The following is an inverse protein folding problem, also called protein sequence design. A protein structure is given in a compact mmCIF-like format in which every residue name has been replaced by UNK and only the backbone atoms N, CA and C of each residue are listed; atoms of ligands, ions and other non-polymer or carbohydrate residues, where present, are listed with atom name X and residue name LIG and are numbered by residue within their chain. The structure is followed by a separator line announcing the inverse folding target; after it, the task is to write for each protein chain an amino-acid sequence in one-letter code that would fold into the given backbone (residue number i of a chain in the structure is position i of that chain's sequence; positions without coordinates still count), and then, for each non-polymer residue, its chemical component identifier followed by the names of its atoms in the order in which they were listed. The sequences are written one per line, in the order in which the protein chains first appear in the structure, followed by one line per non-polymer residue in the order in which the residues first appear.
data_IF_297242874851
#
_entry.id   IF_297242874851
#
_cell.length_a   1.000
_cell.length_b   1.000
_cell.length_c   1.000
_cell.angle_alpha   90.00
_cell.angle_beta   90.00
_cell.angle_gamma   90.00
#
_symmetry.space_group_name_H-M   'P 1'
#
loop_
_entity.id
_entity.type
_entity.pdbx_description
1 polymer ?
#
# COMPACT_ATOMS: atom_id res chain seq x y z
N UNK A 1 0.87 21.13 -1.91
CA UNK A 1 2.12 21.59 -1.29
C UNK A 1 3.32 20.67 -1.89
N UNK A 2 3.86 21.29 -2.25
CA UNK A 2 5.21 20.04 -4.06
C UNK A 2 6.17 19.42 -2.59
N UNK A 3 6.10 19.44 -1.13
CA UNK A 3 7.40 18.03 -0.71
C UNK A 3 5.79 17.35 -0.28
N UNK A 4 7.02 16.21 -0.43
CA UNK A 4 5.96 14.77 -0.25
C UNK A 4 5.26 14.47 0.93
N UNK A 5 3.68 14.60 1.60
CA UNK A 5 3.20 14.13 2.32
C UNK A 5 4.06 13.01 2.93
N UNK A 6 4.68 13.07 4.48
CA UNK A 6 4.97 11.86 5.13
C UNK A 6 4.78 12.07 6.44
N UNK A 7 4.22 10.76 7.01
CA UNK A 7 3.91 10.45 8.53
C UNK A 7 4.57 9.46 9.19
N UNK A 8 5.30 9.83 9.84
CA UNK A 8 6.28 9.17 10.95
C UNK A 8 5.10 7.75 11.39
N UNK A 9 4.20 8.35 11.89
CA UNK A 9 3.27 7.34 12.50
C UNK A 9 2.96 6.01 11.74
N UNK A 10 2.68 6.52 10.57
CA UNK A 10 1.91 5.43 9.63
C UNK A 10 2.74 5.01 9.17
N UNK A 11 3.98 5.23 8.63
CA UNK A 11 5.02 4.31 8.23
C UNK A 11 5.32 3.19 9.40
N UNK A 12 5.96 3.52 10.63
CA UNK A 12 6.04 2.78 12.05
C UNK A 12 4.79 1.70 11.73
N UNK A 13 2.97 2.04 11.93
CA UNK A 13 2.30 1.25 11.86
C UNK A 13 1.94 0.38 10.35
N UNK A 14 2.50 0.90 9.55
CA UNK A 14 1.95 0.03 8.23
C UNK A 14 2.64 -0.79 8.50
N UNK A 15 1.96 -1.97 7.42
CA UNK A 15 2.19 -3.74 7.28
C UNK A 15 3.37 -3.52 5.73
N UNK A 16 4.30 -5.06 6.11
CA UNK A 16 5.81 -4.98 5.50
C UNK A 16 5.52 -4.48 4.10
N UNK A 17 4.74 -5.03 3.24
CA UNK A 17 4.50 -4.62 1.62
C UNK A 17 4.16 -3.28 1.88
N UNK A 18 3.36 -2.68 2.39
CA UNK A 18 2.94 -1.11 2.49
C UNK A 18 3.82 -0.16 2.53
N UNK A 19 5.21 -0.42 4.09
CA UNK A 19 6.25 0.36 4.48
C UNK A 19 7.45 0.00 2.78
N UNK A 20 7.41 -1.54 2.39
CA UNK A 20 8.53 -1.19 1.15
C UNK A 20 7.95 -0.96 0.23
N UNK A 21 6.78 -0.50 -0.19
CA UNK A 21 6.21 0.31 -1.46
C UNK A 21 6.04 2.01 -1.23
N UNK A 22 6.17 2.31 -0.20
CA UNK A 22 6.22 3.54 0.14
C UNK A 22 7.51 3.89 0.33
N UNK A 23 8.61 3.46 0.82
CA UNK A 23 9.84 3.22 0.65
C UNK A 23 10.54 3.96 -0.59
N UNK A 24 9.81 2.88 -1.31
CA UNK A 24 10.63 3.14 -2.99
C UNK A 24 9.64 4.88 -3.14
N UNK A 25 8.62 4.53 -3.34
CA UNK A 25 7.80 6.17 -3.85
C UNK A 25 8.55 6.72 -2.64
N UNK A 26 8.90 6.86 -1.67
CA UNK A 26 9.82 8.34 -1.52
C UNK A 26 10.85 8.71 -1.68
N UNK A 27 12.03 7.04 -2.14
CA UNK A 27 12.75 7.30 -2.68
C UNK A 27 13.17 7.96 -3.81
N UNK A 28 11.72 7.47 -4.47
CA UNK A 28 12.15 8.01 -6.20
C UNK A 28 11.83 9.62 -5.86
N UNK A 29 10.71 10.08 -5.52
CA UNK A 29 10.20 11.87 -5.00
C UNK A 29 11.73 12.12 -4.18
N UNK A 30 12.18 11.34 -3.63
CA UNK A 30 13.44 12.45 -2.85
C UNK A 30 15.16 12.43 -3.90
N UNK A 31 15.04 11.51 -4.67
CA UNK A 31 15.90 11.39 -5.45
C UNK A 31 15.59 12.66 -6.99
N UNK A 32 14.34 12.59 -7.43
CA UNK A 32 13.80 13.44 -8.18
C UNK A 32 14.12 14.90 -7.96
N UNK A 33 13.95 15.12 -6.36
CA UNK A 33 13.77 16.52 -6.11
C UNK A 33 15.62 16.48 -5.29
N UNK A 34 16.43 15.81 -6.13
CA UNK A 34 17.89 16.22 -5.98
C UNK A 34 18.52 15.63 -4.25
N UNK A 35 17.93 14.91 -3.44
CA UNK A 35 18.06 14.39 -2.12
C UNK A 35 18.85 13.00 -2.84
N UNK A 36 19.55 12.86 -3.49
CA UNK A 36 20.35 11.21 -4.36
C UNK A 36 20.88 10.25 -3.60
N UNK A 37 21.42 11.02 -2.08
CA UNK A 37 21.87 10.30 -1.20
C UNK A 37 21.17 9.68 -0.12
N UNK A 38 19.86 10.45 -0.18
CA UNK A 38 18.79 9.86 1.06
C UNK A 38 18.61 8.48 0.34
N UNK A 39 17.79 8.94 -1.22
CA UNK A 39 17.60 7.72 -1.11
C UNK A 39 18.27 6.51 -1.85
N UNK A 40 19.35 7.14 -1.76
CA UNK A 40 20.47 5.29 -1.91
C UNK A 40 20.31 5.13 -1.22
N UNK A 41 20.44 5.16 0.06
CA UNK A 41 20.68 5.05 1.56
C UNK A 41 18.91 4.39 2.18
N UNK A 42 17.95 4.33 1.42
CA UNK A 42 16.88 4.11 1.70
C UNK A 42 16.44 2.95 1.49
N UNK A 43 17.35 3.29 -0.52
CA UNK A 43 16.99 1.36 -0.94
C UNK A 43 18.30 0.22 -0.73
N UNK A 44 19.29 0.89 0.14
CA UNK A 44 20.12 0.30 1.21
C UNK A 44 19.90 -0.45 1.86
N UNK A 45 18.92 0.34 2.86
CA UNK A 45 18.33 -0.20 3.60
C UNK A 45 16.61 -1.32 3.25
N UNK A 46 16.76 -0.81 2.03
CA UNK A 46 15.40 -2.30 1.73
C UNK A 46 15.98 -3.42 0.74
N UNK A 47 16.92 -2.96 0.63
CA UNK A 47 17.78 -4.22 0.16
C UNK A 47 18.25 -5.40 1.42
N UNK A 48 18.82 -4.41 2.20
CA UNK A 48 19.22 -5.27 3.50
C UNK A 48 18.15 -5.79 4.33
N UNK A 49 17.00 -4.80 4.15
CA UNK A 49 15.96 -5.78 5.15
C UNK A 49 14.63 -6.77 4.46
N UNK A 50 14.82 -6.25 3.59
CA UNK A 50 13.62 -6.87 2.49
C UNK A 50 14.33 -7.36 0.78
N UNK A 51 15.17 -8.22 0.44
CA UNK A 51 16.14 -8.62 -0.25
C UNK A 51 15.07 -8.99 -1.42
N UNK A 52 14.39 -9.47 -1.39
CA UNK A 52 13.23 -9.95 -2.30
C UNK A 52 12.54 -9.45 -2.81
N UNK A 53 12.13 -7.90 -2.21
CA UNK A 53 11.54 -7.15 -2.73
C UNK A 53 11.28 -6.43 -4.47
N UNK A 54 12.64 -7.46 -5.29
CA UNK A 54 12.52 -7.27 -6.56
C UNK A 54 11.27 -7.93 -7.38
N UNK A 55 11.38 -9.06 -6.95
CA UNK A 55 10.73 -10.33 -7.42
C UNK A 55 9.64 -10.05 -7.36
N UNK A 56 8.53 -8.81 -6.51
CA UNK A 56 7.53 -8.63 -6.23
C UNK A 56 7.36 -7.18 -6.93
N UNK A 57 8.19 -6.23 -6.97
CA UNK A 57 8.08 -5.10 -7.77
C UNK A 57 8.76 -4.42 -8.66
N UNK A 58 8.09 -3.76 -10.03
CA UNK A 58 8.84 -3.27 -11.26
C UNK A 58 9.00 -1.58 -10.22
N UNK A 59 8.31 -0.81 -9.62
CA UNK A 59 7.99 0.81 -9.15
C UNK A 59 9.74 1.06 -8.73
N UNK A 60 10.63 0.23 -8.40
CA UNK A 60 12.24 0.82 -8.29
C UNK A 60 12.89 0.70 -9.14
N UNK A 61 12.53 0.65 -10.82
CA UNK A 61 13.26 0.05 -12.12
C UNK A 61 13.59 1.66 -12.13
N UNK A 62 12.69 2.38 -12.34
CA UNK A 62 13.14 4.27 -12.95
C UNK A 62 13.94 4.34 -11.84
N UNK A 63 14.21 3.99 -10.71
CA UNK A 63 15.30 4.55 -9.85
C UNK A 63 16.80 3.94 -10.53
N UNK A 64 17.31 2.80 -11.43
CA UNK A 64 18.14 2.73 -11.70
C UNK A 64 19.01 3.38 -13.14
N UNK A 65 17.78 4.61 -13.70
CA UNK A 65 18.35 5.49 -14.17
C UNK A 65 18.99 6.74 -13.42
N UNK A 66 18.51 6.83 -12.37
CA UNK A 66 19.10 8.05 -11.69
C UNK A 66 20.39 7.48 -11.04
N UNK A 67 20.40 6.15 -10.84
CA UNK A 67 21.50 5.58 -10.70
C UNK A 67 22.85 5.52 -11.47
N UNK A 68 22.78 4.61 -12.73
CA UNK A 68 23.08 5.48 -13.78
C UNK A 68 23.97 6.35 -14.43
N UNK A 69 22.86 7.55 -13.89
CA UNK A 69 23.04 8.66 -14.68
C UNK A 69 24.15 9.50 -13.28
N UNK A 70 23.93 8.89 -12.48
CA UNK A 70 25.05 9.74 -11.06
C UNK A 70 26.26 8.86 -10.60
N UNK A 71 26.04 7.25 -11.13
CA UNK A 71 26.84 6.60 -10.39
C UNK A 71 27.15 6.09 -9.18
N UNK A 72 25.56 6.77 -8.41
CA UNK A 72 25.67 6.55 -6.76
C UNK A 72 24.76 5.27 -6.69
N UNK A 73 25.60 3.91 -7.07
CA UNK A 73 24.27 2.34 -6.68
C UNK A 73 24.05 2.82 -5.97
N UNK A 74 23.04 1.97 -5.01
CA UNK A 74 22.64 1.12 -3.45
C UNK A 74 23.09 0.23 -3.55
N UNK A 75 23.71 -0.18 -2.54
CA UNK A 75 24.24 -1.50 -1.70
C UNK A 75 23.37 -2.61 -2.71
N UNK A 76 23.89 -3.75 -3.76
CA UNK A 76 23.25 -4.70 -3.74
C UNK A 76 22.06 -4.56 -5.29
N UNK A 77 21.86 -3.34 -5.36
CA UNK A 77 21.66 -3.23 -6.85
C UNK A 77 21.79 -2.82 -8.00
N UNK A 78 23.35 -2.92 -8.26
CA UNK A 78 24.26 -3.04 -9.21
C UNK A 78 24.11 -3.95 -10.35
N UNK A 79 24.37 -4.69 -9.48
CA UNK A 79 24.22 -6.44 -9.78
C UNK A 79 22.69 -6.64 -10.16
N UNK A 80 21.48 -6.51 -9.76
CA UNK A 80 20.20 -6.53 -10.33
C UNK A 80 19.73 -5.56 -11.82
N UNK A 81 20.53 -4.60 -11.81
CA UNK A 81 19.79 -3.81 -12.90
C UNK A 81 20.36 -4.24 -14.48
N UNK A 82 21.35 -4.64 -14.11
CA UNK A 82 21.78 -5.41 -15.79
C UNK A 82 22.65 -4.77 -15.94
N UNK A 83 23.05 -4.68 -17.38
CA UNK A 83 23.86 -3.88 -18.64
C UNK A 83 23.50 -2.41 -18.46
N UNK A 84 24.42 -1.38 -18.69
CA UNK A 84 23.62 -0.14 -19.11
C UNK A 84 22.90 0.07 -20.24
N UNK A 85 23.17 -0.84 -21.52
CA UNK A 85 22.31 -0.75 -22.63
C UNK A 85 21.13 -1.05 -22.30
N UNK A 86 20.74 -2.31 -21.37
CA UNK A 86 19.44 -2.63 -21.00
C UNK A 86 18.27 -1.90 -20.11
N UNK A 87 19.33 -0.88 -19.48
CA UNK A 87 18.31 0.00 -18.77
C UNK A 87 18.00 0.58 -19.45
N UNK A 88 19.15 1.41 -20.82
CA UNK A 88 18.80 2.07 -21.43
C UNK A 88 17.37 1.38 -22.50
N UNK A 89 17.22 0.21 -22.84
CA UNK A 89 16.10 -0.36 -23.82
C UNK A 89 15.09 -0.66 -23.02
N UNK A 90 14.70 -0.01 -21.52
CA UNK A 90 13.94 -0.36 -20.68
C UNK A 90 13.39 1.28 -20.64
N UNK A 91 13.79 2.16 -20.72
CA UNK A 91 13.58 3.51 -20.58
C UNK A 91 13.54 3.62 -22.24
N UNK A 92 13.80 3.60 -23.45
CA UNK A 92 12.92 3.61 -24.58
C UNK A 92 11.57 2.64 -24.72
N UNK A 93 11.36 1.74 -23.89
CA UNK A 93 10.18 1.06 -24.17
C UNK A 93 9.57 1.89 -23.43
N UNK A 94 9.63 2.50 -22.08
CA UNK A 94 8.84 3.47 -21.40
C UNK A 94 8.09 4.50 -22.28
N UNK A 95 9.40 5.08 -22.70
CA UNK A 95 8.97 6.29 -23.54
C UNK A 95 8.18 5.68 -25.09
N UNK A 96 7.91 4.39 -25.40
CA UNK A 96 7.09 4.18 -26.80
C UNK A 96 5.69 4.13 -26.25
N UNK A 97 5.62 3.60 -24.75
CA UNK A 97 4.30 3.41 -23.93
C UNK A 97 3.27 4.55 -23.86
N UNK A 98 4.41 5.49 -23.65
CA UNK A 98 3.71 6.60 -23.48
C UNK A 98 3.14 7.37 -24.66
N UNK A 99 3.59 7.05 -25.80
CA UNK A 99 2.64 7.80 -27.43
C UNK A 99 2.74 6.72 -28.24
N UNK A 100 1.82 6.38 -29.15
CA UNK A 100 1.76 5.16 -30.11
C UNK A 100 1.75 5.87 -31.22
N UNK A 101 2.54 6.84 -32.04
CA UNK A 101 2.05 7.31 -33.49
C UNK A 101 3.68 7.95 -33.15
N UNK A 102 4.26 6.94 -34.42
CA UNK A 102 5.56 7.56 -34.43
C UNK A 102 5.48 8.38 -35.97
N UNK A 103 4.37 8.94 -36.41
CA UNK A 103 4.10 9.93 -37.57
C UNK A 103 4.46 11.48 -36.80
N UNK A 104 4.23 11.47 -35.32
CA UNK A 104 4.44 12.66 -34.48
C UNK A 104 6.00 12.91 -34.23
N UNK A 105 6.45 11.71 -34.09
CA UNK A 105 8.60 12.16 -33.72
C UNK A 105 8.49 12.77 -35.01
N UNK A 106 8.41 13.44 -35.71
CA UNK A 106 9.17 14.22 -37.10
C UNK A 106 8.70 15.77 -36.64
N UNK A 107 7.26 15.84 -36.29
CA UNK A 107 7.34 17.41 -36.07
C UNK A 107 7.34 17.86 -35.00
N UNK A 108 7.60 17.06 -33.73
CA UNK A 108 8.56 17.46 -32.48
C UNK A 108 9.79 18.17 -32.07
N UNK A 109 10.85 17.81 -33.58
CA UNK A 109 11.69 18.36 -33.23
C UNK A 109 12.66 19.95 -33.20
N UNK A 110 11.17 20.66 -33.36
CA UNK A 110 11.12 21.78 -33.55
C UNK A 110 10.11 23.25 -32.20
N UNK A 111 10.61 24.03 -32.10
CA UNK A 111 9.21 25.02 -31.61
C UNK A 111 8.11 25.13 -31.71
N UNK A 112 7.60 24.62 -33.09
CA UNK A 112 6.24 24.67 -33.47
C UNK A 112 5.26 23.21 -32.87
N UNK A 113 6.64 22.09 -32.67
CA UNK A 113 5.90 20.44 -31.84
C UNK A 113 6.05 20.98 -30.74
N UNK A 114 6.80 21.77 -29.88
CA UNK A 114 6.71 21.78 -28.48
C UNK A 114 5.35 22.20 -28.18
N UNK A 115 5.24 23.11 -29.06
CA UNK A 115 3.74 24.10 -28.52
C UNK A 115 2.51 23.22 -28.62
N UNK A 116 2.77 22.70 -29.81
CA UNK A 116 1.28 22.15 -30.27
C UNK A 116 1.49 20.59 -29.24
N UNK A 117 2.30 20.54 -28.61
CA UNK A 117 2.28 19.42 -27.69
C UNK A 117 1.55 19.78 -26.61
N UNK A 118 1.92 20.65 -26.07
CA UNK A 118 1.46 21.76 -24.67
C UNK A 118 0.04 22.00 -25.11
N UNK A 119 -0.48 22.65 -25.97
CA UNK A 119 -1.94 23.04 -26.54
C UNK A 119 -2.75 21.29 -26.43
N UNK A 120 -1.88 20.40 -26.90
CA UNK A 120 -3.21 19.25 -27.23
C UNK A 120 -3.09 18.64 -25.56
N UNK A 121 -2.23 19.00 -24.78
CA UNK A 121 -1.95 18.31 -23.32
C UNK A 121 -3.53 19.46 -22.70
N UNK A 122 -3.26 20.89 -23.14
CA UNK A 122 -4.70 21.63 -22.42
C UNK A 122 -5.88 22.01 -23.17
N UNK A 123 -5.95 21.30 -24.32
CA UNK A 123 -7.27 20.28 -24.89
C UNK A 123 -8.45 19.57 -24.27
N UNK A 124 -9.54 19.87 -23.07
CA UNK A 124 -9.68 19.29 -22.77
C UNK A 124 -11.37 18.39 -23.49
N UNK A 125 -11.11 18.38 -24.88
CA UNK A 125 -11.72 17.96 -26.32
C UNK A 125 -10.98 16.93 -27.08
N UNK A 126 -10.09 16.25 -26.45
CA UNK A 126 -9.06 15.55 -27.15
C UNK A 126 -9.68 14.50 -27.56
N UNK A 127 -9.66 13.92 -28.54
CA UNK A 127 -10.81 12.65 -28.99
C UNK A 127 -9.64 11.27 -28.37
N UNK A 128 -10.33 10.98 -27.81
CA UNK A 128 -9.62 9.31 -27.46
C UNK A 128 -9.09 8.87 -29.34
N UNK A 129 -7.90 8.59 -29.00
CA UNK A 129 -7.27 7.70 -30.39
C UNK A 129 -8.17 6.67 -30.73
N UNK A 130 -8.65 6.60 -31.76
CA UNK A 130 -9.22 5.19 -32.41
C UNK A 130 -9.21 3.80 -31.89
N UNK A 131 -7.96 3.89 -31.63
CA UNK A 131 -7.86 2.65 -31.07
C UNK A 131 -7.89 2.64 -29.24
N UNK A 132 -8.65 3.15 -28.76
CA UNK A 132 -9.60 2.88 -27.55
C UNK A 132 -8.24 3.07 -26.42
N UNK A 133 -6.99 3.63 -26.77
CA UNK A 133 -5.68 4.04 -25.87
C UNK A 133 -5.56 5.05 -26.06
N UNK A 134 -5.80 5.76 -24.22
CA UNK A 134 -4.92 7.04 -24.40
C UNK A 134 -3.89 7.76 -24.10
N UNK A 135 -3.04 8.71 -24.47
CA UNK A 135 -2.24 9.34 -24.16
C UNK A 135 -2.20 10.04 -22.38
N UNK A 136 -1.65 9.13 -21.67
CA UNK A 136 -1.52 9.81 -20.14
C UNK A 136 -0.94 11.42 -20.38
N UNK A 137 -2.21 12.41 -19.49
CA UNK A 137 -1.50 13.65 -19.29
C UNK A 137 0.17 13.78 -18.96
N UNK A 138 0.46 13.09 -17.97
CA UNK A 138 1.91 12.40 -17.61
C UNK A 138 2.67 12.66 -18.88
N UNK A 139 2.23 11.83 -19.67
CA UNK A 139 3.26 11.01 -20.66
C UNK A 139 3.48 12.03 -21.75
N UNK A 140 2.83 12.92 -22.49
CA UNK A 140 2.96 13.45 -23.04
C UNK A 140 3.88 15.01 -22.37
N UNK A 141 3.47 15.37 -21.36
CA UNK A 141 4.45 16.46 -20.12
C UNK A 141 5.73 15.63 -20.39
N UNK A 142 6.13 14.49 -20.14
CA UNK A 142 7.58 14.06 -19.79
C UNK A 142 7.94 14.12 -21.38
N UNK A 143 7.17 13.88 -22.30
CA UNK A 143 8.25 14.22 -23.62
C UNK A 143 8.00 15.39 -24.10
N UNK A 144 7.20 16.16 -23.87
CA UNK A 144 7.85 17.71 -24.25
C UNK A 144 8.76 18.04 -23.22
N UNK A 145 8.87 17.82 -21.66
CA UNK A 145 9.97 17.96 -21.13
C UNK A 145 11.70 17.51 -21.88
N UNK A 146 11.63 16.27 -22.31
CA UNK A 146 12.88 15.71 -22.85
C UNK A 146 12.97 16.25 -24.06
N UNK A 147 12.00 16.95 -25.05
CA UNK A 147 12.19 17.82 -26.03
C UNK A 147 12.76 19.52 -25.57
N UNK A 148 11.90 19.67 -24.48
CA UNK A 148 13.03 21.16 -23.79
C UNK A 148 14.40 21.17 -23.95
N UNK A 149 14.38 19.92 -23.10
CA UNK A 149 15.87 19.63 -22.50
C UNK A 149 16.85 19.92 -23.65
N UNK A 150 16.25 18.94 -25.15
CA UNK A 150 17.38 18.74 -25.70
C UNK A 150 17.62 19.76 -26.65
N UNK A 151 16.16 20.97 -27.21
CA UNK A 151 16.62 22.00 -27.64
C UNK A 151 17.82 23.09 -26.61
N UNK A 152 17.65 23.04 -25.42
CA UNK A 152 18.57 23.58 -24.75
C UNK A 152 19.73 23.13 -25.23
N UNK A 153 19.94 21.77 -25.09
CA UNK A 153 21.13 21.71 -24.84
C UNK A 153 22.01 21.85 -26.36
N UNK A 154 21.09 21.74 -27.26
CA UNK A 154 21.34 22.09 -28.89
C UNK A 154 21.59 23.54 -29.17
N UNK A 155 21.41 24.54 -28.16
CA UNK A 155 21.11 26.14 -28.19
C UNK A 155 20.45 26.68 -29.24
N UNK A 156 19.09 25.78 -29.10
CA UNK A 156 17.73 26.12 -30.05
C UNK A 156 16.74 26.68 -29.24
N UNK A 157 15.57 26.66 -29.48
CA UNK A 157 14.41 27.14 -28.90
C UNK A 157 14.10 28.79 -28.35
N UNK A 158 15.06 29.48 -28.90
CA UNK A 158 14.74 30.62 -28.69
C UNK A 158 12.98 31.17 -28.59
N UNK A 159 12.55 31.06 -27.26
CA UNK A 159 10.78 31.96 -27.27
C UNK A 159 9.74 30.48 -26.87
N UNK A 160 10.91 29.12 -26.56
CA UNK A 160 9.90 28.39 -25.68
C UNK A 160 10.40 28.36 -23.86
N UNK A 161 9.56 28.84 -23.14
CA UNK A 161 9.78 28.18 -21.75
C UNK A 161 10.69 27.80 -21.27
N UNK A 162 11.83 27.68 -20.48
CA UNK A 162 12.77 26.40 -19.46
C UNK A 162 12.30 25.15 -19.54
N UNK A 163 12.94 24.26 -19.40
CA UNK A 163 13.04 23.20 -18.69
C UNK A 163 12.17 23.77 -16.82
N UNK A 164 12.71 24.56 -16.30
CA UNK A 164 12.60 24.79 -14.88
C UNK A 164 10.94 25.67 -15.10
N UNK A 165 10.62 26.49 -15.91
CA UNK A 165 9.46 27.08 -16.05
C UNK A 165 8.24 26.54 -16.59
N UNK A 166 8.53 25.51 -17.83
CA UNK A 166 7.69 24.72 -17.93
C UNK A 166 6.85 23.19 -17.10
N UNK A 167 8.35 22.79 -15.86
CA UNK A 167 7.91 22.28 -14.94
C UNK A 167 7.21 23.12 -14.07
N UNK A 168 7.13 24.20 -13.47
CA UNK A 168 6.31 24.89 -12.67
C UNK A 168 5.34 25.30 -13.36
N UNK A 169 4.96 25.79 -14.05
CA UNK A 169 3.53 25.80 -14.62
C UNK A 169 2.58 24.99 -14.61
N UNK A 170 3.35 23.82 -15.00
CA UNK A 170 2.62 22.62 -14.95
C UNK A 170 2.51 21.54 -13.95
N UNK A 171 3.63 21.46 -12.76
CA UNK A 171 2.99 20.67 -12.07
C UNK A 171 2.29 21.58 -10.97
N UNK A 172 1.63 22.44 -10.79
CA UNK A 172 0.77 23.27 -9.85
C UNK A 172 -0.22 22.73 -9.81
N UNK A 173 -0.99 21.64 -10.46
CA UNK A 173 -2.11 20.58 -10.30
C UNK A 173 -1.85 19.41 -10.28
N UNK A 174 -0.67 18.39 -10.51
CA UNK A 174 -0.64 17.48 -10.48
C UNK A 174 -0.72 16.45 -9.95
N UNK A 175 -0.92 15.32 -10.16
CA UNK A 175 -1.91 13.86 -9.74
C UNK A 175 -0.08 12.91 -9.13
N UNK A 176 -0.71 12.05 -8.12
CA UNK A 176 0.98 10.70 -7.76
C UNK A 176 1.38 10.31 -8.96
N UNK A 177 0.58 10.18 -10.28
CA UNK A 177 1.40 9.32 -11.45
C UNK A 177 2.39 10.08 -12.24
N UNK A 178 2.59 11.50 -12.09
CA UNK A 178 3.75 12.31 -12.50
C UNK A 178 5.24 11.78 -12.27
N UNK A 179 5.39 11.82 -10.85
CA UNK A 179 6.51 11.53 -10.59
C UNK A 179 7.00 9.91 -10.79
N UNK A 180 6.07 9.61 -11.07
CA UNK A 180 6.42 7.56 -11.76
C UNK A 180 6.46 7.64 -12.68
N UNK A 181 6.04 8.90 -13.46
CA UNK A 181 6.52 8.97 -15.28
C UNK A 181 7.81 9.73 -15.24
N UNK A 182 7.66 11.01 -14.99
CA UNK A 182 8.87 11.27 -14.83
C UNK A 182 10.16 11.13 -14.59
N UNK A 183 10.01 10.07 -13.53
CA UNK A 183 11.04 8.97 -13.01
C UNK A 183 11.60 8.13 -14.16
N UNK A 184 10.74 7.73 -15.50
CA UNK A 184 11.21 6.53 -16.41
C UNK A 184 11.70 7.22 -17.80
N UNK A 185 12.46 8.93 -17.42
CA UNK A 185 12.99 9.41 -18.29
C UNK A 185 14.13 9.63 -18.06
N UNK A 186 15.48 9.36 -18.46
CA UNK A 186 16.85 9.59 -18.17
C UNK A 186 17.13 10.88 -18.60
N UNK A 187 16.43 11.78 -19.12
CA UNK A 187 16.71 13.34 -19.16
C UNK A 187 16.54 13.96 -18.23
N UNK A 188 15.50 13.35 -17.69
CA UNK A 188 14.81 14.19 -16.49
C UNK A 188 15.64 14.45 -15.20
N UNK A 189 16.39 12.69 -15.29
CA UNK A 189 17.29 12.76 -14.31
C UNK A 189 18.69 13.49 -14.12
N UNK A 190 19.17 13.67 -15.77
CA UNK A 190 20.02 14.96 -15.48
C UNK A 190 20.07 15.99 -14.96
N UNK A 191 18.44 16.74 -15.50
CA UNK A 191 17.86 17.86 -14.98
C UNK A 191 17.35 17.86 -13.39
N UNK A 192 17.23 16.36 -12.88
CA UNK A 192 17.44 16.30 -11.26
C UNK A 192 18.63 16.10 -10.66
N UNK A 193 19.80 15.86 -11.03
CA UNK A 193 20.71 15.80 -10.65
C UNK A 193 21.56 17.41 -10.18
N UNK A 194 20.97 17.85 -11.18
CA UNK A 194 21.05 19.72 -11.08
C UNK A 194 20.28 20.56 -10.62
N UNK A 195 19.56 19.76 -9.57
CA UNK A 195 18.23 21.18 -8.68
C UNK A 195 17.18 21.35 -9.54
N UNK A 196 17.24 21.33 -10.78
CA UNK A 196 16.14 21.82 -11.98
C UNK A 196 14.83 21.61 -11.40
N UNK A 197 14.56 20.55 -11.26
CA UNK A 197 13.18 20.07 -10.76
C UNK A 197 12.59 20.26 -9.40
N UNK A 198 13.76 20.23 -8.48
CA UNK A 198 13.38 21.04 -7.06
C UNK A 198 12.87 22.24 -7.34
N UNK A 199 14.36 23.20 -7.60
CA UNK A 199 13.64 24.16 -7.90
C UNK A 199 12.46 25.00 -8.64
N UNK A 200 11.89 23.81 -9.37
CA UNK A 200 10.77 23.84 -10.83
C UNK A 200 9.46 23.73 -9.35
N UNK A 201 10.12 22.95 -8.39
CA UNK A 201 8.82 22.49 -7.84
C UNK A 201 8.56 23.85 -6.31
N UNK A 202 10.15 24.69 -6.28
CA UNK A 202 9.95 25.85 -5.41
C UNK A 202 10.26 24.82 -3.81
N UNK A 203 10.98 24.05 -4.19
CA UNK A 203 11.17 23.22 -2.64
C UNK A 203 12.99 24.09 -2.26
N UNK A 204 12.99 23.93 -1.05
CA UNK A 204 13.82 24.42 -0.23
C UNK A 204 15.25 23.39 0.01
N UNK A 205 16.10 23.49 -0.22
CA UNK A 205 17.07 22.29 -0.19
C UNK A 205 17.31 21.56 1.39
N UNK A 206 17.44 22.89 2.20
CA UNK A 206 17.59 22.36 3.70
C UNK A 206 16.59 21.59 3.94
N UNK A 207 15.10 22.42 4.13
CA UNK A 207 13.99 21.99 4.33
C UNK A 207 13.92 20.50 4.02
N UNK A 208 14.14 20.01 2.50
CA UNK A 208 14.46 18.53 2.36
C UNK A 208 15.12 17.77 2.43
N UNK A 209 16.29 18.57 3.03
CA UNK A 209 17.71 17.43 3.61
C UNK A 209 17.19 16.57 5.16
N UNK A 210 16.49 18.15 5.71
CA UNK A 210 15.61 17.67 7.10
C UNK A 210 14.70 16.20 7.07
N UNK A 211 13.74 16.41 5.89
CA UNK A 211 12.56 15.83 5.78
C UNK A 211 13.38 13.99 5.59
N UNK A 212 14.97 14.22 4.48
CA UNK A 212 15.13 13.04 4.33
C UNK A 212 15.93 12.32 5.53
N UNK A 213 16.40 13.17 6.38
CA UNK A 213 17.07 12.73 7.94
C UNK A 213 15.12 12.27 8.50
N UNK A 214 14.53 12.48 9.06
CA UNK A 214 13.62 12.03 9.44
C UNK A 214 12.77 10.71 8.96
N UNK A 215 12.45 10.63 6.97
CA UNK A 215 12.43 9.96 6.79
C UNK A 215 13.24 8.31 6.43
N UNK A 216 14.63 8.94 6.75
CA UNK A 216 15.59 7.77 7.11
C UNK A 216 15.72 7.10 8.57
N UNK A 217 15.43 7.74 9.39
CA UNK A 217 15.53 7.35 11.04
C UNK A 217 14.27 6.94 11.23
N UNK A 218 13.21 6.97 10.47
CA UNK A 218 11.45 6.28 10.48
C UNK A 218 11.66 4.93 10.12
N UNK A 219 12.27 4.95 8.87
CA UNK A 219 12.48 3.38 8.41
C UNK A 219 13.52 2.62 8.73
N UNK A 220 14.46 3.15 9.22
CA UNK A 220 15.54 2.87 10.02
C UNK A 220 15.13 1.83 11.39
N UNK A 221 13.71 2.65 12.02
CA UNK A 221 13.62 2.15 13.24
C UNK A 221 12.13 0.85 12.68
N UNK A 222 11.29 1.23 12.24
CA UNK A 222 10.33 0.68 11.59
C UNK A 222 10.94 -1.20 11.24
N UNK A 223 12.41 -1.16 10.24
CA UNK A 223 13.01 -2.20 9.99
C UNK A 223 13.41 -2.84 11.00
N UNK A 224 14.49 -2.11 12.14
CA UNK A 224 15.21 -2.49 13.08
C UNK A 224 14.09 -2.97 14.61
N UNK A 225 13.44 -2.23 14.78
CA UNK A 225 12.28 -2.74 15.92
C UNK A 225 11.03 -3.08 15.49
N UNK A 226 10.71 -3.00 14.05
CA UNK A 226 9.51 -3.88 13.75
C UNK A 226 8.06 -2.63 13.84
N UNK A 227 6.68 -3.56 13.32
CA UNK A 227 5.43 -2.44 13.70
C UNK A 227 5.29 -1.83 15.32
N UNK A 228 5.04 -0.76 14.87
CA UNK A 228 4.69 -0.13 15.82
C UNK A 228 2.81 -0.48 16.18
N UNK A 229 2.58 -1.39 17.30
CA UNK A 229 1.15 -1.14 17.32
C UNK A 229 0.48 -0.19 17.95
N UNK A 230 -0.74 0.42 17.03
CA UNK A 230 -1.04 0.99 18.25
C UNK A 230 -1.63 0.82 19.90
N UNK A 231 -1.49 1.94 20.79
CA UNK A 231 -1.37 1.69 22.31
C UNK A 231 -2.86 1.86 22.57
N UNK A 232 -3.55 0.63 21.88
CA UNK A 232 -5.34 0.97 22.16
C UNK A 232 -5.26 0.22 23.71
N UNK A 233 -6.20 0.77 24.94
CA UNK A 233 -6.86 0.23 26.01
C UNK A 233 -7.96 -1.32 25.95
N UNK A 234 -8.06 -1.31 27.13
CA UNK A 234 -8.97 -2.00 26.92
C UNK A 234 -10.25 -2.65 25.88
N UNK A 235 -10.82 -3.69 25.74
CA UNK A 235 -11.47 -3.58 24.63
C UNK A 235 -12.70 -2.89 24.55
N UNK A 236 -13.01 -2.57 25.81
CA UNK A 236 -14.13 -1.60 26.24
C UNK A 236 -14.41 -0.40 25.45
N UNK A 237 -12.29 0.26 25.79
CA UNK A 237 -12.02 1.56 25.24
C UNK A 237 -12.20 1.72 23.95
N UNK A 238 -11.87 0.67 23.15
CA UNK A 238 -11.30 0.01 21.59
C UNK A 238 -12.87 0.21 20.50
N UNK A 239 -13.94 -0.49 21.41
CA UNK A 239 -15.49 -0.59 20.91
C UNK A 239 -15.68 0.93 20.99
N UNK A 240 -15.89 1.75 21.86
CA UNK A 240 -16.25 2.52 22.43
C UNK A 240 -15.38 3.98 21.80
N UNK A 241 -14.35 3.76 21.11
CA UNK A 241 -14.04 4.55 20.60
C UNK A 241 -13.93 4.49 18.72
N UNK A 242 -14.39 3.36 18.42
CA UNK A 242 -14.81 3.45 17.45
C UNK A 242 -16.69 3.57 16.88
N UNK A 243 -16.72 3.59 17.92
CA UNK A 243 -18.55 3.95 18.12
C UNK A 243 -18.90 5.20 17.50
N UNK A 244 -17.75 6.08 18.83
CA UNK A 244 -17.68 7.53 18.91
C UNK A 244 -17.36 8.09 17.69
N UNK A 245 -16.17 7.60 16.88
CA UNK A 245 -15.44 8.37 15.64
C UNK A 245 -16.93 7.93 14.68
N UNK A 246 -17.41 6.65 14.48
CA UNK A 246 -18.09 6.70 13.58
C UNK A 246 -19.63 7.85 13.61
N UNK A 247 -20.02 8.30 14.98
CA UNK A 247 -21.16 8.73 14.95
C UNK A 247 -20.46 10.37 14.88
N UNK A 248 -19.35 10.61 15.02
CA UNK A 248 -18.96 12.21 14.88
C UNK A 248 -18.31 12.34 13.57
N UNK A 249 -18.24 11.21 12.23
CA UNK A 249 -18.03 11.33 10.81
C UNK A 249 -19.03 12.03 10.16
N UNK A 250 -19.01 12.78 10.26
CA UNK A 250 -19.62 13.72 8.77
C UNK A 250 -19.80 12.56 7.61
N UNK A 251 -18.76 12.40 6.92
CA UNK A 251 -18.72 11.43 5.90
C UNK A 251 -19.56 10.36 6.22
N UNK A 252 -19.37 9.58 7.15
CA UNK A 252 -20.36 8.75 7.67
C UNK A 252 -21.68 8.78 7.64
N UNK A 253 -21.64 9.74 8.22
CA UNK A 253 -23.50 10.39 7.73
C UNK A 253 -24.02 10.62 6.49
N UNK A 254 -22.76 10.74 5.65
CA UNK A 254 -23.33 11.16 4.22
C UNK A 254 -23.62 9.72 3.54
N UNK A 255 -22.54 8.86 4.18
CA UNK A 255 -22.38 7.74 2.79
C UNK A 255 -23.84 7.03 3.35
N UNK A 256 -23.77 6.95 4.91
CA UNK A 256 -25.08 6.12 5.43
C UNK A 256 -26.72 6.66 4.88
N UNK A 257 -26.60 8.59 4.52
CA UNK A 257 -27.34 8.66 3.94
C UNK A 257 -27.76 8.75 2.33
N UNK A 258 -26.62 8.25 1.75
CA UNK A 258 -26.51 8.11 0.15
C UNK A 258 -27.50 6.90 0.01
N UNK A 259 -28.38 7.12 -1.16
CA UNK A 259 -29.23 5.77 -1.26
C UNK A 259 -28.03 4.67 -2.58
N UNK A 260 -27.16 4.02 -1.75
CA UNK A 260 -26.43 3.26 -2.22
C UNK A 260 -27.43 2.28 -3.07
N UNK A 261 -28.39 1.88 -4.14
CA UNK A 261 -28.56 0.61 -4.85
C UNK A 261 -29.96 0.13 -3.89
N UNK A 262 -31.02 0.89 -3.96
CA UNK A 262 -32.27 -0.20 -4.39
C UNK A 262 -33.21 0.86 -3.66
N UNK A 263 -34.26 1.06 -4.25
CA UNK A 263 -35.72 0.69 -4.27
C UNK A 263 -36.14 0.48 -2.65
N UNK A 264 -37.23 1.51 -2.29
CA UNK A 264 -37.85 0.84 -0.69
C UNK A 264 -36.94 1.72 0.11
N UNK A 265 -37.71 3.07 0.85
CA UNK A 265 -37.57 3.38 1.80
C UNK A 265 -37.18 3.38 3.15
N UNK A 266 -35.68 2.14 3.35
CA UNK A 266 -35.16 1.67 4.52
C UNK A 266 -34.48 2.82 5.05
N UNK A 267 -35.19 3.69 5.94
CA UNK A 267 -34.01 4.76 6.68
C UNK A 267 -33.13 3.93 7.39
N UNK A 268 -31.88 3.52 7.40
CA UNK A 268 -30.92 3.33 8.54
C UNK A 268 -30.90 4.27 9.40
N UNK A 269 -31.90 3.67 10.37
CA UNK A 269 -31.38 4.54 11.56
C UNK A 269 -30.56 4.07 11.97
N UNK A 270 -29.15 4.42 12.41
CA UNK A 270 -28.27 4.63 13.45
C UNK A 270 -28.48 3.29 14.08
N UNK A 271 -28.66 2.25 13.48
CA UNK A 271 -28.42 0.61 14.63
C UNK A 271 -27.68 0.84 15.20
N UNK A 272 -28.10 0.81 17.05
CA UNK A 272 -26.95 1.01 17.74
C UNK A 272 -25.81 0.30 17.13
N UNK A 273 -24.48 1.03 16.73
CA UNK A 273 -23.49 -0.09 16.75
C UNK A 273 -23.32 -0.36 17.59
N UNK A 274 -23.31 -0.48 18.91
CA UNK A 274 -23.30 -1.48 20.45
C UNK A 274 -24.73 -1.87 20.67
N UNK A 275 -24.37 -3.33 20.04
CA UNK A 275 -25.87 -3.90 21.04
C UNK A 275 -25.12 -3.66 22.45
N UNK A 276 -26.31 -4.53 23.16
CA UNK A 276 -26.35 -5.16 24.62
C UNK A 276 -25.35 -6.25 24.82
N UNK A 277 -24.46 -6.35 25.73
CA UNK A 277 -23.63 -7.36 25.99
C UNK A 277 -24.22 -8.84 26.06
N UNK A 278 -23.18 -9.45 25.07
CA UNK A 278 -23.80 -11.17 25.47
C UNK A 278 -24.13 -11.90 26.52
N UNK A 279 -24.51 -12.32 27.42
CA UNK A 279 -24.33 -12.97 28.45
C UNK A 279 -23.27 -14.65 28.56
N UNK A 280 -23.15 -14.68 29.85
CA UNK A 280 -22.03 -15.70 30.14
C UNK A 280 -23.03 -17.06 29.86
N UNK A 281 -24.10 -17.06 29.94
CA UNK A 281 -24.79 -18.39 29.14
C UNK A 281 -25.00 -18.44 27.46
N UNK A 282 -24.83 -17.11 26.64
CA UNK A 282 -24.89 -16.89 25.65
C UNK A 282 -23.71 -17.40 25.09
N UNK A 283 -22.59 -16.67 25.90
CA UNK A 283 -21.15 -17.29 25.36
C UNK A 283 -21.20 -19.22 25.41
N UNK A 284 -21.20 -19.04 26.74
CA UNK A 284 -21.16 -21.07 26.63
C UNK A 284 -21.65 -21.95 25.49
N UNK A 285 -23.21 -21.03 25.21
CA UNK A 285 -24.00 -22.06 24.45
C UNK A 285 -23.47 -21.71 22.96
N UNK A 286 -22.58 -20.76 22.51
CA UNK A 286 -21.92 -20.49 21.36
C UNK A 286 -20.71 -21.18 21.22
N UNK A 287 -20.23 -21.44 22.30
CA UNK A 287 -18.59 -22.62 22.77
C UNK A 287 -19.24 -23.86 22.18
N UNK A 288 -20.53 -24.24 23.07
CA UNK A 288 -20.82 -25.40 22.69
C UNK A 288 -21.49 -26.63 21.29
N UNK A 289 -22.03 -24.99 20.96
CA UNK A 289 -22.73 -25.09 19.17
C UNK A 289 -21.79 -25.43 18.21
N UNK A 290 -20.28 -24.27 18.88
CA UNK A 290 -19.24 -24.41 17.96
C UNK A 290 -18.43 -25.79 18.11
N UNK A 291 -18.44 -26.26 19.05
CA UNK A 291 -17.77 -27.28 20.00
C UNK A 291 -16.38 -26.84 19.94
N UNK A 292 -15.94 -25.84 20.75
CA UNK A 292 -14.41 -24.95 20.46
C UNK A 292 -14.67 -24.15 21.52
N UNK A 293 -13.73 -24.03 22.23
CA UNK A 293 -12.99 -22.69 23.12
C UNK A 293 -13.11 -21.34 22.65
N UNK A 294 -13.49 -20.55 22.51
CA UNK A 294 -13.57 -19.01 21.91
C UNK A 294 -12.01 -18.52 22.54
N UNK A 295 -11.42 -17.95 22.01
CA UNK A 295 -10.55 -16.70 22.44
C UNK A 295 -11.19 -15.82 23.34
N UNK A 296 -9.81 -15.76 24.39
CA UNK A 296 -10.53 -14.91 25.46
C UNK A 296 -10.92 -13.02 25.17
N UNK A 297 -9.54 -12.78 23.97
CA UNK A 297 -10.00 -11.25 23.64
C UNK A 297 -11.56 -11.26 22.87
N UNK A 298 -12.02 -12.46 22.14
CA UNK A 298 -13.14 -12.27 21.37
C UNK A 298 -14.34 -12.87 22.16
N UNK A 299 -13.99 -13.31 23.82
CA UNK A 299 -15.43 -13.15 24.63
C UNK A 299 -15.48 -11.69 25.26
N UNK A 300 -14.29 -11.71 25.68
CA UNK A 300 -14.06 -9.80 26.04
C UNK A 300 -14.90 -8.98 25.34
N UNK A 301 -14.71 -9.23 24.00
CA UNK A 301 -15.82 -8.53 23.20
C UNK A 301 -16.91 -8.21 23.26
N UNK A 302 -17.52 -9.90 23.31
CA UNK A 302 -19.21 -10.29 23.60
C UNK A 302 -19.36 -10.08 24.49
N UNK A 303 -18.63 -9.49 25.92
CA UNK A 303 -19.05 -9.57 26.90
C UNK A 303 -19.39 -7.61 26.93
N UNK A 304 -18.95 -7.00 26.04
CA UNK A 304 -18.51 -5.84 25.62
C UNK A 304 -20.14 -5.31 25.02
N UNK A 305 -20.01 -5.97 23.97
CA UNK A 305 -21.48 -5.49 23.03
C UNK A 305 -21.93 -6.45 22.51
N UNK A 306 -22.75 -7.77 22.10
CA UNK A 306 -22.95 -8.31 21.30
C UNK A 306 -23.45 -8.54 19.66
N UNK A 307 -21.43 -8.67 19.33
CA UNK A 307 -21.96 -7.77 18.03
C UNK A 307 -21.98 -6.29 17.97
N UNK A 308 -21.32 -6.09 16.68
CA UNK A 308 -21.51 -4.64 16.43
C UNK A 308 -21.85 -4.21 14.95
N UNK A 309 -22.42 -2.83 15.30
CA UNK A 309 -22.80 -2.67 13.81
C UNK A 309 -21.61 -2.07 12.72
N UNK A 310 -22.04 -2.03 11.48
CA UNK A 310 -21.11 -1.37 10.44
C UNK A 310 -20.89 -0.18 10.80
N UNK A 311 -19.38 0.28 11.05
CA UNK A 311 -18.44 1.03 10.95
C UNK A 311 -17.90 2.00 10.30
N UNK A 312 -17.79 3.05 10.40
CA UNK A 312 -17.06 3.98 9.56
C UNK A 312 -15.17 3.82 10.08
N UNK A 313 -14.87 3.25 8.76
CA UNK A 313 -13.23 3.14 9.27
C UNK A 313 -12.62 3.97 8.72
N UNK A 314 -12.49 5.20 8.24
CA UNK A 314 -12.05 6.71 7.58
C UNK A 314 -12.20 6.57 5.58
N UNK A 315 -12.61 5.23 4.96
CA UNK A 315 -12.59 5.17 3.69
C UNK A 315 -14.22 5.06 3.36
N UNK A 316 -14.29 3.65 4.12
CA UNK A 316 -15.61 3.19 3.74
C UNK A 316 -16.06 2.89 4.83
N UNK A 317 -17.68 2.20 4.62
CA UNK A 317 -18.15 1.43 6.12
C UNK A 317 -17.62 0.05 5.99
N UNK A 318 -17.09 -0.48 7.47
CA UNK A 318 -16.82 -1.70 7.42
C UNK A 318 -17.25 -2.87 8.08
N UNK A 319 -17.22 -4.30 8.28
CA UNK A 319 -17.86 -5.29 8.08
C UNK A 319 -18.40 -5.25 9.53
N UNK A 320 -20.11 -5.34 9.83
CA UNK A 320 -20.68 -5.35 10.98
C UNK A 320 -20.05 -6.79 10.78
N UNK A 321 -20.53 -6.75 12.77
CA UNK A 321 -20.01 -7.95 13.42
C UNK A 321 -21.34 -8.79 14.10
N UNK A 322 -21.53 -10.26 14.33
CA UNK A 322 -22.26 -10.46 14.55
C UNK A 322 -22.73 -11.11 15.83
N UNK A 323 -24.07 -11.05 16.13
CA UNK A 323 -24.30 -11.65 17.36
C UNK A 323 -24.21 -12.92 17.37
N UNK A 324 -23.62 -13.09 19.06
CA UNK A 324 -23.43 -14.78 19.35
C UNK A 324 -24.39 -15.47 19.20
N UNK A 325 -25.86 -15.49 18.64
CA UNK A 325 -26.29 -16.44 17.99
C UNK A 325 -26.55 -16.73 16.76
N UNK A 326 -25.61 -15.74 15.51
CA UNK A 326 -25.49 -15.38 14.29
C UNK A 326 -23.94 -16.15 13.72
N UNK A 327 -23.07 -15.93 14.57
CA UNK A 327 -21.57 -16.54 14.71
C UNK A 327 -22.24 -18.08 14.50
N UNK A 328 -21.28 -18.73 13.29
CA UNK A 328 -21.28 -20.49 13.39
C UNK A 328 -19.89 -20.53 12.20
N UNK A 329 -19.61 -21.79 12.00
CA UNK A 329 -18.70 -22.26 10.84
C UNK A 329 -19.36 -22.09 9.67
N UNK A 330 -18.38 -21.32 8.59
CA UNK A 330 -18.50 -21.10 7.68
C UNK A 330 -18.04 -22.36 6.63
N UNK A 331 -18.55 -22.81 5.75
CA UNK A 331 -18.38 -24.49 5.38
C UNK A 331 -19.29 -23.87 3.40
N UNK A 332 -19.61 -22.93 3.47
CA UNK A 332 -20.68 -22.78 2.29
C UNK A 332 -19.89 -22.11 1.57
N UNK A 333 -18.69 -22.23 1.52
CA UNK A 333 -17.63 -21.12 -0.24
C UNK A 333 -16.79 -22.02 -0.58
N UNK A 334 -17.09 -22.51 -1.75
CA UNK A 334 -15.58 -22.93 -2.47
C UNK A 334 -14.48 -21.88 -2.38
N UNK A 335 -14.39 -21.42 -2.22
CA UNK A 335 -12.88 -20.53 -1.95
C UNK A 335 -12.04 -20.58 -0.88
N UNK A 336 -13.20 -21.24 0.69
CA UNK A 336 -12.54 -21.38 1.86
C UNK A 336 -11.61 -22.62 1.63
N UNK A 337 -11.66 -23.59 0.44
CA UNK A 337 -11.35 -24.46 0.01
C UNK A 337 -9.96 -24.68 -0.87
N UNK A 338 -10.13 -23.82 -1.83
CA UNK A 338 -9.17 -23.20 -2.23
C UNK A 338 -8.16 -22.33 -2.58
N UNK A 339 -8.54 -21.24 -1.53
CA UNK A 339 -7.57 -19.99 -1.38
C UNK A 339 -6.64 -20.28 -0.06
N UNK A 340 -5.10 -20.30 -0.85
CA UNK A 340 -4.22 -20.61 -0.14
C UNK A 340 -4.34 -19.46 0.75
N UNK A 341 -4.17 -19.66 2.42
CA UNK A 341 -4.02 -18.86 3.26
C UNK A 341 -2.52 -18.10 4.00
N UNK A 342 -2.45 -17.08 3.33
CA UNK A 342 -1.13 -16.22 3.68
C UNK A 342 -1.45 -15.14 5.44
N UNK A 343 -0.76 -15.96 6.48
CA UNK A 343 -1.03 -15.47 7.78
C UNK A 343 -0.19 -14.03 7.76
N UNK A 344 1.50 -14.41 7.07
CA UNK A 344 2.46 -13.52 7.35
C UNK A 344 2.35 -12.22 5.92
N UNK A 345 2.07 -11.13 6.11
CA UNK A 345 1.90 -9.94 4.69
C UNK A 345 3.07 -10.00 3.88
N UNK A 346 3.91 -11.29 3.75
CA UNK A 346 4.69 -11.18 3.25
C UNK A 346 4.70 -11.76 1.35
N UNK A 347 3.70 -12.26 1.20
CA UNK A 347 3.33 -12.50 0.07
C UNK A 347 4.15 -13.80 -0.85
N UNK A 348 3.58 -15.00 0.09
CA UNK A 348 4.13 -16.14 -0.02
C UNK A 348 3.89 -16.36 -1.00
N UNK A 349 3.55 -16.47 -1.55
CA UNK A 349 2.98 -17.14 -3.15
C UNK A 349 4.05 -16.58 -4.51
N UNK A 350 4.64 -16.17 -3.90
CA UNK A 350 5.88 -15.64 -4.99
C UNK A 350 6.86 -15.80 -4.89
N UNK A 351 7.49 -17.25 -3.62
CA UNK A 351 8.36 -17.82 -2.89
C UNK A 351 8.37 -19.24 -2.93
N UNK A 352 7.15 -19.97 -3.36
CA UNK A 352 6.88 -21.15 -2.81
C UNK A 352 6.51 -21.78 -4.49
N UNK A 353 7.22 -22.42 -4.75
CA UNK A 353 7.01 -23.61 -6.37
C UNK A 353 5.78 -23.92 -6.23
N UNK A 354 4.78 -24.19 -5.35
CA UNK A 354 3.63 -24.62 -4.99
C UNK A 354 2.44 -24.15 -4.41
N UNK A 355 2.34 -22.99 -4.90
CA UNK A 355 1.35 -22.35 -3.72
C UNK A 355 -0.44 -23.12 -3.70
N UNK A 356 -0.84 -24.18 -4.72
CA UNK A 356 -1.85 -24.77 -4.71
C UNK A 356 -1.64 -25.64 -3.47
N UNK A 357 -0.46 -26.61 -3.20
CA UNK A 357 -0.23 -27.32 -2.09
C UNK A 357 -0.21 -26.25 -0.58
N UNK A 358 0.17 -24.98 -0.94
CA UNK A 358 0.01 -23.98 0.37
C UNK A 358 -1.29 -24.49 1.42
N UNK A 359 -1.16 -24.40 2.38
CA UNK A 359 -2.20 -24.80 3.44
C UNK A 359 -3.63 -23.67 3.22
N UNK A 360 -4.37 -24.29 3.20
CA UNK A 360 -5.87 -23.43 2.85
C UNK A 360 -6.84 -22.78 3.65
N UNK A 361 -7.30 -22.63 3.83
CA UNK A 361 -8.20 -21.47 4.65
C UNK A 361 -8.74 -22.70 5.55
N UNK A 362 -9.61 -23.46 4.80
CA UNK A 362 -10.37 -24.56 5.56
C UNK A 362 -11.33 -23.83 6.34
N UNK A 363 -12.00 -24.36 7.23
CA UNK A 363 -12.81 -24.43 7.96
C UNK A 363 -12.72 -23.45 8.87
N UNK A 364 -13.63 -22.22 8.50
CA UNK A 364 -13.59 -20.81 9.59
C UNK A 364 -14.90 -20.82 10.25
N UNK A 365 -14.62 -19.67 11.66
CA UNK A 365 -15.87 -19.47 12.39
C UNK A 365 -16.29 -17.91 11.54
N UNK A 366 -16.88 -17.66 10.97
CA UNK A 366 -17.87 -16.29 10.38
C UNK A 366 -18.26 -15.55 11.41
N UNK A 367 -17.93 -14.78 11.76
CA UNK A 367 -17.55 -13.99 12.94
C UNK A 367 -18.45 -11.97 12.11
N UNK A 368 -18.88 -11.76 11.26
CA UNK A 368 -19.05 -10.26 10.43
C UNK A 368 -19.36 -10.50 9.05
N UNK A 369 -20.20 -9.55 8.66
CA UNK A 369 -20.33 -9.71 7.13
C UNK A 369 -20.82 -7.84 6.70
N UNK A 370 -20.04 -7.66 5.37
CA UNK A 370 -20.83 -6.21 5.11
C UNK A 370 -20.47 -6.45 3.35
N UNK A 371 -21.72 -6.91 2.96
CA UNK A 371 -21.54 -7.01 1.13
C UNK A 371 -20.68 -8.70 1.10
N UNK A 372 -19.55 -7.93 -0.14
CA UNK A 372 -18.75 -8.98 -0.25
C UNK A 372 -17.30 -8.66 0.73
N UNK A 373 -17.65 -8.05 1.78
CA UNK A 373 -16.38 -8.12 2.97
C UNK A 373 -16.83 -9.27 4.21
N UNK A 374 -16.14 -10.20 4.18
CA UNK A 374 -16.45 -11.38 5.81
C UNK A 374 -15.13 -11.41 6.63
N UNK A 375 -15.72 -11.49 7.67
CA UNK A 375 -15.01 -11.56 9.17
C UNK A 375 -14.78 -12.63 9.70
N UNK A 376 -13.49 -13.48 9.71
CA UNK A 376 -13.34 -15.23 10.35
C UNK A 376 -12.38 -14.81 12.02
N UNK A 377 -12.36 -15.39 12.52
CA UNK A 377 -12.03 -16.14 13.05
C UNK A 377 -11.31 -17.29 12.77
N UNK A 378 -10.13 -18.05 12.88
CA UNK A 378 -8.90 -18.86 12.60
C UNK A 378 -8.96 -20.07 13.53
N UNK A 379 -9.23 -20.82 13.67
CA UNK A 379 -9.40 -21.92 14.35
C UNK A 379 -7.24 -22.59 14.84
N UNK A 380 -7.44 -22.97 15.97
CA UNK A 380 -6.15 -23.72 15.95
C UNK A 380 -5.65 -24.41 15.27
N UNK A 381 -6.15 -25.39 14.76
CA UNK A 381 -5.86 -26.73 13.58
C UNK A 381 -5.62 -25.89 12.55
N UNK A 382 -6.58 -24.66 12.19
CA UNK A 382 -5.79 -23.96 10.90
C UNK A 382 -4.91 -23.25 10.92
N UNK A 383 -4.28 -22.51 12.01
CA UNK A 383 -3.53 -21.40 12.22
C UNK A 383 -2.35 -22.07 12.33
N UNK A 384 -2.44 -23.66 13.00
CA UNK A 384 -1.21 -24.32 13.47
C UNK A 384 -0.26 -24.57 12.09
N UNK A 385 -1.23 -25.70 11.06
CA UNK A 385 -0.88 -25.81 9.73
C UNK A 385 -0.33 -24.88 8.87
N UNK A 386 -0.50 -23.10 8.91
CA UNK A 386 -0.16 -22.10 8.12
C UNK A 386 1.38 -21.92 8.99
N UNK A 387 1.55 -21.91 10.15
CA UNK A 387 2.29 -21.89 11.22
C UNK A 387 3.59 -22.62 10.99
N UNK A 388 3.14 -24.16 11.06
CA UNK A 388 4.56 -24.71 10.73
C UNK A 388 4.74 -24.65 9.22
N UNK A 389 3.86 -24.61 8.28
CA UNK A 389 4.52 -24.55 6.63
C UNK A 389 5.50 -23.33 7.08
N UNK A 390 5.07 -22.46 7.67
CA UNK A 390 6.51 -21.12 7.35
C UNK A 390 7.47 -21.40 8.30
N UNK A 391 7.34 -22.36 9.83
CA UNK A 391 8.38 -22.72 10.38
C UNK A 391 9.29 -23.51 9.79
N UNK A 392 8.96 -24.41 8.69
CA UNK A 392 9.56 -25.62 8.28
C UNK A 392 10.30 -24.74 7.15
N UNK A 393 9.66 -23.62 5.82
CA UNK A 393 10.64 -22.68 5.02
C UNK A 393 12.24 -22.12 6.39
N UNK A 394 11.82 -21.54 7.20
CA UNK A 394 13.22 -21.09 8.26
C UNK A 394 13.90 -21.98 8.59
N UNK A 395 13.40 -23.53 8.83
CA UNK A 395 14.45 -24.60 9.11
C UNK A 395 15.17 -25.39 7.97
N UNK A 396 13.75 -25.26 6.62
CA UNK A 396 14.52 -26.02 5.37
C UNK A 396 16.40 -25.15 5.32
N UNK A 397 16.71 -26.05 4.78
CA UNK A 397 18.46 -26.09 4.34
C UNK A 397 18.05 -25.33 2.78
N UNK A 398 17.16 -26.32 1.92
CA UNK A 398 16.92 -25.53 0.56
C UNK A 398 16.25 -24.04 0.19
N UNK A 399 15.85 -23.91 1.75
CA UNK A 399 15.25 -22.00 1.34
C UNK A 399 16.18 -21.44 1.55
N UNK A 400 16.22 -20.23 0.48
CA UNK A 400 17.54 -19.19 0.62
C UNK A 400 16.84 -17.68 1.70
N UNK A 401 18.42 -17.89 1.86
CA UNK A 401 18.61 -16.58 3.41
C UNK A 401 17.51 -15.86 3.09
N UNK A 402 17.22 -15.07 1.60
CA UNK A 402 16.35 -14.07 1.69
C UNK A 402 15.01 -14.45 1.79
N UNK A 403 14.79 -15.50 1.61
CA UNK A 403 13.52 -16.24 1.92
C UNK A 403 12.98 -15.73 3.39
N UNK A 404 14.29 -16.59 4.11
CA UNK A 404 13.81 -16.95 5.57
C UNK A 404 14.08 -15.38 6.18
N UNK A 405 14.81 -14.20 5.81
CA UNK A 405 14.61 -13.27 6.19
C UNK A 405 13.41 -12.49 6.10
N UNK A 406 12.91 -12.33 4.98
CA UNK A 406 11.39 -12.20 4.85
C UNK A 406 10.30 -12.64 5.80
N UNK A 407 10.37 -13.72 5.80
CA UNK A 407 9.61 -14.55 6.60
C UNK A 407 9.83 -14.19 8.50
N UNK A 408 11.10 -13.81 8.61
CA UNK A 408 11.34 -13.48 9.88
C UNK A 408 11.16 -11.72 10.45
N UNK A 409 10.98 -11.20 9.22
CA UNK A 409 10.66 -9.69 9.36
C UNK A 409 8.91 -9.38 9.21
N UNK A 410 8.25 -10.19 8.69
CA UNK A 410 6.77 -10.46 8.69
C UNK A 410 6.27 -11.55 9.88
N UNK A 411 7.03 -11.91 10.33
CA UNK A 411 7.00 -12.80 11.80
C UNK A 411 7.13 -11.19 12.96
N UNK A 412 8.06 -10.85 13.04
CA UNK A 412 7.93 -9.42 13.67
C UNK A 412 6.93 -8.56 13.41
N UNK A 413 6.50 -8.11 12.72
CA UNK A 413 5.54 -7.46 12.32
C UNK A 413 4.31 -8.06 12.73
N UNK A 414 3.90 -9.21 12.40
CA UNK A 414 3.00 -10.15 12.75
C UNK A 414 2.47 -10.16 14.39
N UNK A 415 3.40 -10.61 15.36
CA UNK A 415 3.14 -10.98 16.10
C UNK A 415 4.41 -10.64 17.15
N UNK A 416 5.63 -9.82 16.92
CA UNK A 416 6.23 -9.23 17.76
C UNK A 416 7.45 -10.04 17.57
N UNK A 417 7.68 -11.43 17.50
CA UNK A 417 8.38 -12.38 17.72
C UNK A 417 8.31 -13.78 17.20
N UNK A 418 9.32 -14.27 17.10
CA UNK A 418 9.27 -16.12 16.44
C UNK A 418 8.54 -16.62 17.80
N UNK A 419 8.42 -16.50 18.82
CA UNK A 419 8.21 -17.33 19.84
C UNK A 419 6.58 -17.01 20.60
N UNK A 420 6.39 -15.35 20.02
CA UNK A 420 5.26 -15.12 19.70
C UNK A 420 4.15 -15.79 19.05
N UNK A 421 4.72 -15.99 17.42
CA UNK A 421 4.21 -16.61 16.37
C UNK A 421 4.05 -17.98 17.13
N UNK A 422 5.40 -19.26 17.59
CA UNK A 422 4.77 -20.18 17.92
C UNK A 422 3.88 -20.27 19.12
N UNK A 423 3.51 -19.68 19.53
CA UNK A 423 2.07 -19.83 20.42
C UNK A 423 0.95 -19.17 20.23
N UNK A 424 1.09 -18.42 18.56
CA UNK A 424 -0.34 -18.08 18.23
C UNK A 424 -1.29 -19.16 17.70
N UNK A 425 -2.03 -19.36 18.63
CA UNK A 425 -3.22 -20.49 18.00
C UNK A 425 -4.78 -19.82 17.38
N UNK A 426 -4.79 -18.67 17.77
CA UNK A 426 -5.93 -17.99 17.32
C UNK A 426 -5.63 -16.64 16.35
N UNK A 427 -5.75 -16.44 15.19
CA UNK A 427 -6.07 -15.29 14.32
C UNK A 427 -7.55 -15.04 14.19
N UNK A 428 -7.42 -13.59 13.62
CA UNK A 428 -8.61 -13.18 12.75
C UNK A 428 -8.43 -13.04 11.48
N UNK A 429 -8.99 -13.33 10.49
CA UNK A 429 -8.97 -12.49 9.15
C UNK A 429 -9.99 -12.00 8.66
N UNK A 430 -10.16 -11.36 7.71
CA UNK A 430 -10.93 -10.81 7.22
C UNK A 430 -10.64 -10.55 5.55
N UNK A 431 -11.45 -11.05 4.45
CA UNK A 431 -11.40 -11.31 3.26
C UNK A 431 -12.44 -9.68 2.59
N UNK A 432 -11.70 -9.20 1.57
CA UNK A 432 -12.37 -8.57 0.99
C UNK A 432 -12.81 -8.97 -0.54
N UNK A 433 -13.81 -9.62 -0.79
CA UNK A 433 -14.57 -10.55 -1.96
C UNK A 433 -13.67 -11.69 -2.63
N UNK A 434 -13.05 -12.45 -1.46
CA UNK A 434 -12.80 -13.89 -1.29
C UNK A 434 -11.40 -14.01 -2.39
N UNK A 435 -10.91 -12.76 -2.54
CA UNK A 435 -9.26 -13.07 -3.31
C UNK A 435 -8.15 -13.01 -2.58
N UNK A 436 -8.51 -11.44 -1.66
CA UNK A 436 -7.28 -10.94 -0.66
C UNK A 436 -7.95 -11.61 0.74
N UNK A 437 -6.93 -12.08 1.33
CA UNK A 437 -7.10 -11.99 3.55
C UNK A 437 -6.10 -11.30 3.62
N UNK A 438 -6.87 -10.57 4.72
CA UNK A 438 -6.02 -9.52 5.78
C UNK A 438 -6.24 -10.32 7.34
N UNK A 439 -4.86 -11.21 7.82
CA UNK A 439 -4.85 -11.79 8.83
C UNK A 439 -4.62 -10.67 9.75
N UNK A 440 -4.71 -11.24 11.39
CA UNK A 440 -4.34 -10.41 12.33
C UNK A 440 -4.09 -11.44 13.59
N UNK A 441 -2.86 -11.84 14.52
CA UNK A 441 -2.71 -12.25 15.06
C UNK A 441 -3.33 -12.51 16.33
N UNK A 442 -4.39 -11.77 16.28
CA UNK A 442 -5.71 -11.81 17.46
C UNK A 442 -6.70 -11.26 16.91
N UNK A 443 -7.65 -11.39 17.74
CA UNK A 443 -9.27 -10.48 17.34
C UNK A 443 -8.98 -9.29 18.31
N UNK A 444 -8.61 -9.65 19.24
CA UNK A 444 -7.61 -7.92 19.82
C UNK A 444 -7.10 -7.43 19.20
N UNK A 445 -6.28 -7.79 17.78
CA UNK A 445 -4.98 -7.24 16.98
C UNK A 445 -6.10 -6.67 15.84
N UNK A 446 -7.33 -7.32 15.67
CA UNK A 446 -8.23 -6.82 14.53
C UNK A 446 -8.66 -5.04 14.99
N UNK A 447 -9.63 -5.56 16.19
CA UNK A 447 -10.39 -4.49 16.76
C UNK A 447 -9.03 -3.51 16.51
N UNK A 448 -8.24 -3.40 17.27
CA UNK A 448 -7.01 -2.65 17.74
C UNK A 448 -6.93 -1.53 16.23
N UNK A 449 -6.91 -2.50 15.31
CA UNK A 449 -6.06 -1.63 13.91
C UNK A 449 -7.44 -0.84 13.10
N UNK A 450 -8.45 -1.25 13.88
CA UNK A 450 -9.75 -0.35 13.63
C UNK A 450 -9.92 0.42 13.85
N UNK A 451 -9.57 0.27 15.17
CA UNK A 451 -9.22 2.38 16.02
C UNK A 451 -8.44 2.87 15.15
N UNK A 452 -7.00 2.46 15.11
CA UNK A 452 -6.21 3.22 14.56
C UNK A 452 -6.50 4.34 13.27
N UNK A 453 -7.78 3.20 12.20
CA UNK A 453 -7.82 4.26 10.67
C UNK A 453 -8.62 4.97 11.03
N UNK A 454 -9.70 5.09 11.94
CA UNK A 454 -10.40 6.03 12.33
C UNK A 454 -10.08 7.37 13.14
N UNK A 455 -8.46 7.64 13.26
CA UNK A 455 -8.49 8.63 14.18
C UNK A 455 -8.32 9.97 13.13
N UNK A 456 -9.03 10.58 13.96
CA UNK A 456 -9.20 12.09 13.31
C UNK A 456 -8.32 12.56 12.37
N UNK A 457 -6.93 13.12 12.57
CA UNK A 457 -5.84 13.71 12.07
C UNK A 457 -5.96 12.48 10.52
N UNK A 458 -6.38 11.45 10.59
CA UNK A 458 -6.45 10.96 9.35
C UNK A 458 -7.85 10.94 8.34
N UNK A 459 -8.94 11.75 8.98
CA UNK A 459 -10.29 11.96 8.74
C UNK A 459 -10.17 13.05 7.77
N UNK A 460 -9.59 14.00 7.77
CA UNK A 460 -9.22 15.98 7.47
C UNK A 460 -8.82 15.92 6.16
N UNK A 461 -8.15 14.96 5.73
CA UNK A 461 -8.20 14.91 4.02
C UNK A 461 -9.15 14.54 3.53
#
# INVERSE_FOLDING_TARGET
MAIPTFSPLQILQSKPYAVNSSLISLALKLALLSQIPTARRLISLLNKHSPLHHDRTTALRPLWLCWAATGAWPDGEREKAGTDEEIDAMARMWAKDWWYCDSYAVEMTNEYGFKRTLAELDDPKRPAVEDGRHVSDEGGLVRALEFRFRMQQEGTGEGVPSLEETLKERLGGYKRRLFETLAQSRLIWEAAKEGVVARAMGVDGEEMEALGRVVEETFVKRYEEGMVRPVVGSMEEMVKTIAENTQKSEKAKQEMLEPMWQEEEKTYELVTLLRDPASEDAISSLEERLGVKLPEDYKSFLRVTNGFGGFWNGTYFDSSLFPADKVRFDDDYDFMEETGLDLLDCQIDYFVDDFDAWPKLGRAIHIGREDTTMVFLLPPATVAKVRDAYLAILESEDSSEGLKKEITNAIRSFCGDAEAFKECEWCAAESMGGMDMECFPSFGAYIAEKVRIIEPEMLED
#
